data_IF_939009676944
#
_entry.id   IF_939009676944
#
_cell.length_a   1.000
_cell.length_b   1.000
_cell.length_c   1.000
_cell.angle_alpha   90.00
_cell.angle_beta   90.00
_cell.angle_gamma   90.00
#
_symmetry.space_group_name_H-M   'P 1'
#
loop_
_entity.id
_entity.type
_entity.pdbx_description
1 polymer ?
#
# COMPACT_ATOMS: atom_id res chain seq x y z
N UNK A 1 -54.04 -2.10 23.31
CA UNK A 1 -53.48 -1.26 23.15
C UNK A 1 -51.97 -1.10 23.96
N UNK A 2 -51.53 -1.43 25.00
CA UNK A 2 -50.10 -1.76 25.38
C UNK A 2 -49.22 -2.34 25.25
N UNK A 3 -50.18 -3.90 24.78
CA UNK A 3 -49.11 -5.25 24.24
C UNK A 3 -49.14 -5.43 22.52
N UNK A 4 -49.69 -4.16 22.26
CA UNK A 4 -49.36 -4.21 20.59
C UNK A 4 -47.95 -2.79 20.12
N UNK A 5 -48.01 -1.89 21.40
CA UNK A 5 -47.16 -1.08 21.49
C UNK A 5 -45.29 -1.74 22.43
N UNK A 6 -45.73 -2.67 23.20
CA UNK A 6 -44.35 -3.29 23.30
C UNK A 6 -43.70 -4.53 21.91
N UNK A 7 -44.73 -4.69 21.31
CA UNK A 7 -44.14 -5.83 20.60
C UNK A 7 -43.65 -5.24 19.34
N UNK A 8 -44.52 -4.09 18.69
CA UNK A 8 -43.80 -3.08 17.66
C UNK A 8 -42.46 -2.65 18.32
N UNK A 9 -41.87 -2.24 19.67
CA UNK A 9 -40.71 -2.09 20.03
C UNK A 9 -39.97 -3.41 19.92
N UNK A 10 -39.80 -4.65 20.34
CA UNK A 10 -39.20 -5.75 20.83
C UNK A 10 -38.97 -5.79 19.34
N UNK A 11 -39.80 -5.82 18.09
CA UNK A 11 -39.26 -6.32 17.11
C UNK A 11 -38.19 -5.08 16.44
N UNK A 12 -38.55 -4.04 16.44
CA UNK A 12 -37.85 -2.92 15.84
C UNK A 12 -36.18 -3.30 16.92
N UNK A 13 -36.04 -3.54 18.00
CA UNK A 13 -34.81 -3.82 18.60
C UNK A 13 -34.21 -5.08 18.05
N UNK A 14 -34.93 -6.31 17.78
CA UNK A 14 -34.66 -7.30 17.09
C UNK A 14 -34.02 -7.15 15.75
N UNK A 15 -34.67 -6.14 14.93
CA UNK A 15 -34.14 -5.79 13.80
C UNK A 15 -33.05 -4.83 14.10
N UNK A 16 -32.96 -4.15 14.39
CA UNK A 16 -31.31 -3.16 14.95
C UNK A 16 -30.27 -4.40 15.52
N UNK A 17 -30.76 -5.14 16.22
CA UNK A 17 -29.81 -6.47 16.59
C UNK A 17 -29.50 -7.49 15.54
N UNK A 18 -29.83 -7.94 14.78
CA UNK A 18 -29.40 -8.08 13.75
C UNK A 18 -29.13 -7.64 12.42
N UNK A 19 -29.25 -6.47 12.19
CA UNK A 19 -28.73 -5.56 11.88
C UNK A 19 -27.30 -5.35 11.62
N UNK A 20 -27.04 -5.34 13.09
CA UNK A 20 -25.76 -4.76 13.87
C UNK A 20 -24.77 -6.01 13.80
N UNK A 21 -25.44 -7.59 14.27
CA UNK A 21 -24.86 -8.77 14.02
C UNK A 21 -24.10 -8.96 12.52
N UNK A 22 -25.27 -8.75 11.62
CA UNK A 22 -24.81 -9.10 10.22
C UNK A 22 -23.17 -8.12 9.68
N UNK A 23 -23.72 -6.64 10.17
CA UNK A 23 -22.48 -6.10 9.54
C UNK A 23 -21.30 -6.22 10.39
N UNK A 24 -20.90 -6.61 11.69
CA UNK A 24 -19.99 -6.74 12.14
C UNK A 24 -19.75 -8.37 11.74
N UNK A 25 -20.08 -9.09 11.33
CA UNK A 25 -19.62 -10.52 10.76
C UNK A 25 -19.76 -9.86 9.33
N UNK A 26 -19.75 -9.01 8.64
CA UNK A 26 -19.14 -8.44 7.41
C UNK A 26 -18.06 -8.21 7.71
N UNK A 27 -17.84 -6.90 8.29
CA UNK A 27 -16.20 -6.41 8.81
C UNK A 27 -15.65 -7.46 8.90
N UNK A 28 -16.04 -8.46 9.71
CA UNK A 28 -14.78 -9.53 10.41
C UNK A 28 -14.41 -10.06 9.37
N UNK A 29 -15.17 -10.42 8.80
CA UNK A 29 -14.93 -11.27 7.01
C UNK A 29 -14.25 -10.44 6.47
N UNK A 30 -14.02 -9.69 6.02
CA UNK A 30 -13.31 -8.43 5.14
C UNK A 30 -12.27 -8.85 5.86
N UNK A 31 -11.82 -7.92 7.00
CA UNK A 31 -10.52 -7.82 7.90
C UNK A 31 -9.81 -9.11 7.54
N UNK A 32 -10.65 -10.55 7.90
CA UNK A 32 -9.82 -11.58 8.20
C UNK A 32 -8.94 -11.91 6.39
N UNK A 33 -9.23 -11.69 5.16
CA UNK A 33 -9.29 -11.84 3.85
C UNK A 33 -8.07 -10.56 3.78
N UNK A 34 -8.39 -9.64 3.72
CA UNK A 34 -7.36 -8.35 3.63
C UNK A 34 -6.29 -8.95 4.31
N UNK A 35 -6.22 -9.50 5.71
CA UNK A 35 -4.88 -10.17 5.95
C UNK A 35 -4.54 -11.53 5.57
N UNK A 36 -5.44 -12.86 4.58
CA UNK A 36 -5.10 -13.48 4.38
C UNK A 36 -4.06 -13.25 2.79
N UNK A 37 -4.59 -11.96 2.42
CA UNK A 37 -3.95 -11.69 1.14
C UNK A 37 -2.64 -11.00 0.83
N UNK A 38 -2.95 -10.10 2.49
CA UNK A 38 -1.29 -9.71 2.22
C UNK A 38 -0.43 -10.40 2.96
N UNK A 39 -0.92 -11.36 3.65
CA UNK A 39 0.26 -12.68 3.63
C UNK A 39 0.83 -12.55 2.73
N UNK A 40 -0.11 -13.57 2.02
CA UNK A 40 0.43 -14.44 0.58
C UNK A 40 1.29 -13.20 -0.09
N UNK A 41 0.78 -12.04 -0.15
CA UNK A 41 1.48 -10.56 -1.49
C UNK A 41 2.97 -10.62 -0.50
N UNK A 42 3.24 -10.56 0.64
CA UNK A 42 4.25 -10.50 0.86
C UNK A 42 5.25 -12.14 0.92
N UNK A 43 4.72 -12.96 0.88
CA UNK A 43 5.76 -14.62 0.42
C UNK A 43 5.41 -15.03 -1.10
N UNK A 44 4.73 -14.20 -1.32
CA UNK A 44 5.22 -13.96 -3.44
C UNK A 44 6.08 -13.33 -3.72
N UNK A 45 6.32 -12.13 -3.24
CA UNK A 45 7.61 -10.62 -3.17
C UNK A 45 8.86 -11.46 -2.87
N UNK A 46 8.80 -12.27 -1.67
CA UNK A 46 9.90 -12.74 -1.07
C UNK A 46 10.60 -13.76 -2.03
N UNK A 47 9.18 -14.86 -2.51
CA UNK A 47 9.88 -15.86 -3.44
C UNK A 47 9.89 -15.04 -4.65
N UNK A 48 10.17 -13.87 -4.88
CA UNK A 48 10.30 -13.26 -6.39
C UNK A 48 8.86 -13.49 -7.56
N UNK A 49 7.69 -14.06 -7.14
CA UNK A 49 6.65 -14.16 -8.11
C UNK A 49 5.59 -12.58 -7.90
N UNK A 50 6.42 -11.81 -8.61
CA UNK A 50 6.06 -10.64 -8.68
C UNK A 50 4.66 -10.42 -9.13
N UNK A 51 4.14 -10.99 -10.07
CA UNK A 51 2.51 -11.11 -10.34
C UNK A 51 1.30 -11.01 -9.30
N UNK A 52 1.82 -12.46 -8.90
CA UNK A 52 1.06 -12.94 -7.90
C UNK A 52 0.94 -11.89 -6.80
N UNK A 53 2.20 -11.52 -6.66
CA UNK A 53 1.87 -10.45 -5.57
C UNK A 53 1.32 -9.13 -5.84
N UNK A 54 1.18 -8.69 -7.04
CA UNK A 54 0.51 -7.70 -7.48
C UNK A 54 -0.92 -8.08 -7.84
N UNK A 55 -1.53 -9.40 -7.80
CA UNK A 55 -2.61 -9.74 -7.84
C UNK A 55 -3.15 -9.43 -6.24
N UNK A 56 -2.42 -10.28 -5.35
CA UNK A 56 -3.40 -9.70 -4.19
C UNK A 56 -3.29 -8.54 -3.46
N UNK A 57 -2.32 -7.77 -3.59
CA UNK A 57 -2.60 -6.27 -3.55
C UNK A 57 -3.51 -5.81 -3.78
N UNK A 58 -3.34 -6.07 -4.89
CA UNK A 58 -4.78 -5.54 -5.70
C UNK A 58 -5.97 -5.96 -4.99
N UNK A 59 -5.92 -7.06 -4.75
CA UNK A 59 -7.29 -7.84 -3.76
C UNK A 59 -7.64 -6.95 -2.62
N UNK A 60 -6.23 -6.71 -1.48
CA UNK A 60 -6.24 -6.03 -0.51
C UNK A 60 -6.97 -4.57 -0.81
N UNK A 61 -6.41 -3.55 -2.23
CA UNK A 61 -6.65 -2.47 -1.91
C UNK A 61 -8.29 -2.23 -2.54
N UNK A 62 -8.69 -3.24 -3.12
CA UNK A 62 -10.08 -3.61 -3.49
C UNK A 62 -11.10 -3.57 -2.36
N UNK A 63 -10.85 -4.52 -1.63
CA UNK A 63 -11.48 -4.36 0.36
C UNK A 63 -11.09 -2.78 1.03
N UNK A 64 -9.78 -2.80 1.04
CA UNK A 64 -9.34 -1.21 1.49
C UNK A 64 -8.47 -0.53 0.53
N UNK A 65 -9.54 0.50 0.04
CA UNK A 65 -8.68 1.33 -0.92
C UNK A 65 -7.26 2.61 -0.31
N UNK A 66 -8.12 2.65 1.35
CA UNK A 66 -6.99 3.66 2.13
C UNK A 66 -5.52 2.79 2.99
N UNK A 67 -5.95 1.41 2.33
CA UNK A 67 -4.62 0.92 2.97
C UNK A 67 -3.31 1.38 2.50
N UNK A 68 -2.38 1.99 2.79
CA UNK A 68 -1.33 3.01 2.67
C UNK A 68 -0.29 1.83 2.28
N UNK A 69 -0.20 0.86 3.41
CA UNK A 69 1.11 -0.22 2.97
C UNK A 69 1.03 -0.48 1.62
N UNK A 70 -0.21 -1.72 1.70
CA UNK A 70 -0.33 -1.99 0.17
C UNK A 70 -0.18 -1.37 -1.22
N UNK A 71 -0.79 0.13 -1.17
CA UNK A 71 -0.43 0.95 -2.07
C UNK A 71 1.34 1.00 -2.78
N UNK A 72 1.82 0.99 -1.34
CA UNK A 72 3.10 1.13 -1.47
C UNK A 72 4.28 -0.49 -1.83
N UNK A 73 3.40 -1.33 -1.31
CA UNK A 73 3.87 -2.66 -1.58
C UNK A 73 3.49 -2.90 -3.26
N UNK A 74 2.64 -2.38 -3.78
CA UNK A 74 2.29 -2.45 -4.98
C UNK A 74 3.12 -1.66 -5.89
N UNK A 75 3.43 -0.48 -5.70
CA UNK A 75 4.45 0.01 -6.03
C UNK A 75 6.07 -1.03 -6.13
N UNK A 76 6.69 -1.53 -5.38
CA UNK A 76 7.68 -2.38 -5.13
C UNK A 76 7.85 -3.26 -5.83
N UNK A 77 6.39 -4.19 -5.93
CA UNK A 77 6.21 -5.37 -6.98
C UNK A 77 6.31 -5.30 -8.50
N UNK A 78 5.66 -3.13 -8.58
CA UNK A 78 5.84 -2.76 -9.56
C UNK A 78 6.82 -2.45 -10.95
N UNK A 79 8.30 -1.81 -9.59
CA UNK A 79 9.04 -1.66 -10.04
C UNK A 79 9.93 -2.73 -10.13
N UNK A 80 9.75 -3.70 -9.64
CA UNK A 80 10.79 -5.70 -9.78
C UNK A 80 9.78 -6.00 -11.33
N UNK A 81 8.80 -5.66 -11.51
CA UNK A 81 8.48 -6.28 -12.92
C UNK A 81 8.69 -5.27 -13.99
N UNK A 82 9.90 -4.27 -14.05
CA UNK A 82 10.03 -2.97 -14.57
C UNK A 82 8.50 -2.06 -15.30
N UNK A 83 7.15 -2.27 -14.60
CA UNK A 83 6.43 -1.44 -14.97
C UNK A 83 6.44 0.06 -14.10
N UNK A 84 7.04 0.73 -14.49
CA UNK A 84 7.21 1.91 -13.56
C UNK A 84 6.56 2.88 -13.53
N UNK A 85 5.43 3.38 -14.78
CA UNK A 85 4.48 4.02 -14.29
C UNK A 85 2.92 3.53 -13.71
N UNK A 86 3.25 2.36 -13.22
CA UNK A 86 2.20 1.71 -12.50
C UNK A 86 2.54 1.79 -10.76
N UNK A 87 3.75 1.43 -10.89
CA UNK A 87 4.36 1.73 -9.36
C UNK A 87 4.89 3.47 -9.21
N UNK A 88 5.25 3.77 -10.22
CA UNK A 88 4.85 5.70 -10.02
C UNK A 88 3.30 5.87 -9.10
N UNK A 89 2.68 5.52 -9.96
CA UNK A 89 1.19 5.48 -9.13
C UNK A 89 0.57 5.32 -7.63
N UNK A 90 1.00 3.86 -7.70
CA UNK A 90 0.73 3.31 -6.84
C UNK A 90 1.63 3.62 -5.35
N UNK A 91 2.76 4.08 -5.55
CA UNK A 91 3.40 4.99 -4.50
C UNK A 91 3.21 6.27 -3.91
N UNK A 92 2.60 6.93 -5.19
CA UNK A 92 1.86 8.21 -5.20
C UNK A 92 0.37 8.25 -4.17
N UNK A 93 -0.23 7.07 -4.15
CA UNK A 93 -1.19 6.57 -4.23
C UNK A 93 -0.77 6.49 -2.19
N UNK A 94 0.07 5.47 -1.94
CA UNK A 94 0.78 5.46 -0.60
C UNK A 94 1.23 7.11 -0.46
N UNK A 95 1.73 7.76 -0.65
CA UNK A 95 2.53 9.18 -0.08
C UNK A 95 1.34 10.69 -0.06
N UNK A 96 -0.12 10.08 -0.40
CA UNK A 96 -1.27 10.76 -0.83
C UNK A 96 -2.64 10.64 0.83
N UNK A 97 -2.36 9.03 0.87
CA UNK A 97 -2.66 8.34 2.37
C UNK A 97 -2.08 8.49 3.42
N UNK A 98 -0.80 8.42 3.49
CA UNK A 98 0.23 8.72 4.02
C UNK A 98 1.60 9.75 4.05
N UNK A 99 1.14 11.09 4.19
CA UNK A 99 1.93 12.70 3.89
C UNK A 99 3.12 12.49 4.76
N UNK A 100 2.90 12.08 5.67
CA UNK A 100 3.80 12.21 7.46
C UNK A 100 4.65 11.11 7.03
N UNK A 101 4.80 10.37 5.95
CA UNK A 101 5.80 8.88 5.62
C UNK A 101 6.69 9.24 4.61
N UNK A 102 8.04 9.58 5.44
CA UNK A 102 9.06 10.01 4.82
C UNK A 102 9.20 8.59 3.71
N UNK A 103 9.37 7.62 4.05
CA UNK A 103 9.53 6.51 3.03
C UNK A 103 8.45 6.48 1.62
N UNK A 104 6.87 6.61 1.93
CA UNK A 104 6.70 6.58 1.17
C UNK A 104 7.16 7.64 -0.27
N UNK A 105 7.10 9.02 0.53
CA UNK A 105 7.55 9.75 -0.47
C UNK A 105 9.16 9.69 -1.29
N UNK A 106 9.57 9.00 -0.28
CA UNK A 106 11.11 8.40 -0.82
C UNK A 106 11.19 7.53 -2.38
N UNK A 107 10.08 6.64 -2.21
CA UNK A 107 9.94 5.44 -3.13
C UNK A 107 9.36 6.17 -4.08
N UNK A 108 8.31 7.12 -3.94
CA UNK A 108 7.84 7.80 -5.22
C UNK A 108 8.92 8.57 -6.09
N UNK A 109 9.66 9.68 -5.08
CA UNK A 109 10.77 10.25 -5.62
C UNK A 109 11.59 9.29 -6.36
N UNK A 110 12.56 8.39 -6.26
CA UNK A 110 13.12 7.48 -6.31
C UNK A 110 12.39 6.93 -7.77
N UNK A 111 11.72 6.71 -7.89
CA UNK A 111 11.25 5.54 -9.01
C UNK A 111 10.55 6.93 -9.88
N UNK A 112 10.15 7.77 -9.79
CA UNK A 112 10.51 9.30 -11.00
C UNK A 112 11.40 9.16 -11.48
N UNK A 113 12.88 9.15 -9.86
CA UNK A 113 13.90 9.76 -11.26
C UNK A 113 14.96 8.55 -11.58
N UNK A 114 14.20 7.09 -11.67
CA UNK A 114 14.52 6.40 -12.28
C UNK A 114 13.89 6.41 -13.43
N UNK A 115 12.54 6.13 -13.65
CA UNK A 115 11.92 6.64 -14.79
C UNK A 115 12.10 7.99 -16.06
N UNK A 116 12.81 9.17 -15.29
CA UNK A 116 13.06 9.77 -16.45
C UNK A 116 14.95 9.89 -16.78
N UNK A 117 15.53 8.97 -15.84
CA UNK A 117 16.98 8.71 -16.51
C UNK A 117 16.39 7.46 -17.58
N UNK A 118 15.62 6.92 -17.37
CA UNK A 118 15.37 5.92 -18.67
C UNK A 118 14.76 6.34 -20.16
N UNK A 119 14.52 7.85 -19.97
CA UNK A 119 13.71 8.99 -20.61
C UNK A 119 12.28 8.51 -21.11
N UNK A 120 11.87 8.49 -20.07
CA UNK A 120 10.43 7.97 -19.81
C UNK A 120 9.81 9.98 -19.73
N UNK A 121 8.44 9.73 -20.12
CA UNK A 121 7.85 11.26 -20.20
C UNK A 121 7.09 10.97 -19.17
N UNK A 122 7.55 12.17 -18.15
CA UNK A 122 7.12 12.32 -16.76
C UNK A 122 6.55 13.94 -16.75
N UNK A 123 5.54 14.20 -17.57
CA UNK A 123 5.07 15.41 -17.37
C UNK A 123 3.75 16.32 -16.46
N UNK A 124 3.62 15.28 -15.90
CA UNK A 124 2.43 15.85 -15.05
C UNK A 124 3.22 15.87 -13.28
N UNK A 125 4.48 15.61 -13.30
CA UNK A 125 5.00 15.81 -11.65
C UNK A 125 4.91 17.44 -11.11
N UNK A 126 4.28 16.91 -9.70
CA UNK A 126 4.12 18.03 -8.73
C UNK A 126 5.34 17.96 -8.43
N UNK A 127 6.14 19.41 -8.93
CA UNK A 127 7.25 20.13 -8.14
C UNK A 127 7.17 20.22 -6.56
N UNK A 128 7.96 18.91 -6.19
CA UNK A 128 8.00 19.18 -5.09
C UNK A 128 9.40 19.36 -4.49
N UNK A 129 9.51 20.38 -3.93
CA UNK A 129 10.72 20.82 -3.25
C UNK A 129 11.20 19.88 -2.72
N UNK A 130 12.63 19.77 -3.48
CA UNK A 130 13.85 18.83 -2.57
C UNK A 130 13.85 18.93 -1.09
N UNK A 131 14.00 18.24 -0.31
CA UNK A 131 14.11 18.74 0.89
C UNK A 131 15.00 19.22 1.27
N UNK A 132 15.61 20.26 1.56
CA UNK A 132 17.23 21.25 1.85
C UNK A 132 18.20 20.06 3.06
N UNK A 133 19.16 19.79 1.93
CA UNK A 133 20.34 18.90 2.50
C UNK A 133 19.71 17.32 3.08
N UNK A 134 19.78 16.84 2.02
CA UNK A 134 20.89 15.40 2.09
C UNK A 134 21.60 14.61 1.78
N UNK A 135 22.94 16.07 1.00
CA UNK A 135 23.94 16.03 0.37
C UNK A 135 25.13 16.27 0.94
N UNK A 136 24.53 15.48 2.50
CA UNK A 136 25.71 15.44 3.48
C UNK A 136 26.30 14.02 3.91
N UNK A 137 25.89 13.46 3.02
CA UNK A 137 27.06 12.02 3.56
C UNK A 137 27.78 12.10 2.04
N UNK A 138 29.08 11.58 2.39
CA UNK A 138 30.22 12.10 1.65
C UNK A 138 29.99 11.36 0.45
N UNK A 139 30.14 11.58 -1.06
CA UNK A 139 30.62 11.12 -1.93
C UNK A 139 32.32 10.87 -2.14
N UNK A 140 32.29 10.08 -1.29
CA UNK A 140 33.89 9.65 -1.51
C UNK A 140 33.17 8.01 -1.47
N UNK A 141 32.59 7.17 -2.31
CA UNK A 141 32.46 5.92 -3.14
C UNK A 141 31.59 6.28 -3.87
N UNK A 142 31.67 6.40 -5.42
CA UNK A 142 31.01 6.40 -6.68
C UNK A 142 31.29 4.95 -7.55
N UNK A 143 32.18 4.15 -6.51
CA UNK A 143 32.38 2.61 -7.34
C UNK A 143 32.31 1.27 -6.52
N UNK A 144 31.53 1.92 -5.44
CA UNK A 144 30.99 0.28 -4.40
C UNK A 144 29.35 0.39 -4.29
N UNK A 145 28.56 1.08 -5.07
CA UNK A 145 27.12 0.99 -5.21
C UNK A 145 26.43 -0.05 -6.61
N UNK A 146 27.44 -0.75 -7.27
CA UNK A 146 26.86 -1.67 -8.16
C UNK A 146 26.54 -2.71 -7.58
N UNK A 147 26.71 -3.20 -6.24
CA UNK A 147 26.49 -4.35 -5.69
C UNK A 147 25.58 -4.28 -4.84
N UNK A 148 25.25 -3.65 -4.07
CA UNK A 148 24.17 -3.31 -3.29
C UNK A 148 22.88 -4.12 -3.77
N UNK A 149 22.25 -5.20 -3.22
CA UNK A 149 21.63 -6.04 -3.16
C UNK A 149 20.55 -5.15 -3.49
N UNK A 150 19.36 -5.44 -4.03
CA UNK A 150 17.89 -4.48 -3.56
C UNK A 150 17.13 -5.32 -2.81
N UNK A 151 17.41 -6.34 -2.36
CA UNK A 151 16.34 -7.36 -1.44
C UNK A 151 16.94 -7.03 0.14
N UNK A 152 18.02 -5.35 0.42
CA UNK A 152 18.26 -5.18 2.05
C UNK A 152 16.89 -4.47 2.62
N UNK A 153 16.32 -3.86 1.97
CA UNK A 153 15.30 -3.18 2.11
C UNK A 153 14.20 -3.90 2.66
N UNK A 154 14.22 -5.17 2.72
CA UNK A 154 12.92 -6.12 2.73
C UNK A 154 12.90 -6.99 4.44
N UNK A 155 14.12 -6.59 5.20
CA UNK A 155 14.46 -7.45 6.41
C UNK A 155 14.76 -6.10 7.25
N UNK A 156 14.47 -4.56 7.01
CA UNK A 156 14.16 -3.93 8.37
C UNK A 156 12.36 -3.88 8.65
N UNK A 157 11.94 -4.31 8.39
CA UNK A 157 10.08 -4.37 8.88
C UNK A 157 10.14 -5.88 9.87
N UNK A 158 11.11 -6.00 10.49
CA UNK A 158 11.04 -7.20 11.67
C UNK A 158 11.21 -6.50 13.14
N UNK A 159 9.60 -6.13 13.41
CA UNK A 159 9.30 -5.85 14.60
C UNK A 159 8.21 -6.72 15.05
#
# INVERSE_FOLDING_TARGET
>A
MVTVLRYSQLASIAILLCLMLSGCAIISRDVTRTEAYNRFAIKAAQAQLWNEAVFRWKQVISIDPGDSKAHNNLGVAYEALGNMEEAIAAYERAAELEPNNKYYRLNYRRCRIHLRRSGGDDKDAPQLEEPPHLLDEDTQDADSERDRDPIRYVDDFRM
#
